data_IF_809932033419
#
_entry.id   IF_809932033419
#
_cell.length_a   1.000
_cell.length_b   1.000
_cell.length_c   1.000
_cell.angle_alpha   90.00
_cell.angle_beta   90.00
_cell.angle_gamma   90.00
#
_symmetry.space_group_name_H-M   'P 1'
#
loop_
_entity.id
_entity.type
_entity.pdbx_description
1 polymer ?
#
# COMPACT_ATOMS: atom_id res chain seq x y z
N UNK A 1 56.88 28.51 -8.13
CA UNK A 1 57.13 27.20 -6.63
C UNK A 1 56.90 26.02 -6.81
N UNK A 2 58.28 25.19 -7.11
CA UNK A 2 57.52 23.57 -7.01
C UNK A 2 57.10 23.20 -5.49
N UNK A 3 55.97 22.20 -5.85
CA UNK A 3 56.31 20.68 -5.14
C UNK A 3 55.33 19.65 -6.19
N UNK A 4 56.10 18.79 -7.01
CA UNK A 4 56.28 17.71 -6.74
C UNK A 4 55.21 16.52 -6.34
N UNK A 5 55.52 15.85 -7.60
CA UNK A 5 55.82 14.62 -7.93
C UNK A 5 54.61 13.20 -7.66
N UNK A 6 54.41 12.21 -8.21
CA UNK A 6 54.80 11.68 -9.61
C UNK A 6 54.80 10.46 -9.61
N UNK A 7 53.49 9.35 -10.62
CA UNK A 7 53.51 8.79 -11.41
C UNK A 7 53.26 7.24 -10.80
N UNK A 8 52.61 6.63 -11.32
CA UNK A 8 52.82 5.24 -12.18
C UNK A 8 51.55 4.22 -11.83
N UNK A 9 51.31 3.38 -13.30
CA UNK A 9 51.00 1.67 -12.78
C UNK A 9 49.47 1.82 -13.39
N UNK A 10 49.04 1.91 -14.10
CA UNK A 10 48.77 0.45 -15.20
C UNK A 10 47.49 -0.21 -15.06
N UNK A 11 46.59 -0.28 -15.73
CA UNK A 11 45.63 -0.99 -16.16
C UNK A 11 45.65 -2.89 -15.64
N UNK A 12 44.67 -2.89 -14.62
CA UNK A 12 44.71 -3.58 -13.45
C UNK A 12 43.54 -3.84 -13.91
N UNK A 13 42.98 -4.92 -14.92
CA UNK A 13 41.66 -6.35 -15.56
C UNK A 13 41.90 -7.13 -14.24
N UNK A 14 40.90 -6.66 -13.36
CA UNK A 14 40.57 -7.79 -12.66
C UNK A 14 38.93 -7.99 -12.78
N UNK A 15 38.85 -9.63 -13.82
CA UNK A 15 38.42 -10.60 -13.08
C UNK A 15 37.10 -10.63 -12.46
N UNK A 16 36.71 -11.30 -13.80
CA UNK A 16 34.82 -11.60 -13.61
C UNK A 16 35.61 -13.08 -12.16
N UNK A 17 34.73 -12.79 -11.07
CA UNK A 17 35.05 -13.72 -9.84
C UNK A 17 33.19 -13.59 -9.26
N UNK A 18 32.69 -14.90 -9.28
CA UNK A 18 31.46 -15.81 -9.34
C UNK A 18 31.00 -15.66 -8.01
N UNK A 19 29.66 -15.56 -7.60
CA UNK A 19 28.70 -16.15 -6.63
C UNK A 19 28.61 -17.31 -7.14
N UNK A 20 29.66 -17.78 -6.45
CA UNK A 20 29.27 -19.98 -6.52
C UNK A 20 30.03 -20.20 -5.22
N UNK A 21 29.20 -20.20 -4.34
CA UNK A 21 29.16 -20.59 -2.41
C UNK A 21 27.39 -20.23 -2.86
N UNK A 22 26.75 -20.92 -1.72
CA UNK A 22 25.33 -21.18 -1.65
C UNK A 22 24.73 -20.78 -2.82
N UNK A 23 24.34 -21.92 -3.62
CA UNK A 23 23.71 -23.29 -2.87
C UNK A 23 23.36 -24.31 -3.70
N UNK A 24 24.13 -25.99 -3.61
CA UNK A 24 24.21 -26.83 -4.02
C UNK A 24 22.52 -27.04 -3.67
N UNK A 25 21.77 -27.57 -4.36
CA UNK A 25 20.09 -28.18 -4.52
C UNK A 25 20.09 -29.56 -4.39
N UNK A 26 19.41 -29.71 -3.55
CA UNK A 26 18.36 -30.91 -3.77
C UNK A 26 17.32 -30.40 -4.42
N UNK A 27 16.97 -31.59 -5.38
CA UNK A 27 16.31 -31.63 -6.67
C UNK A 27 15.08 -31.80 -5.58
N UNK A 28 13.93 -30.68 -5.52
CA UNK A 28 12.48 -30.72 -5.36
C UNK A 28 11.62 -30.89 -6.46
N UNK A 29 10.64 -31.79 -6.31
CA UNK A 29 9.67 -32.39 -7.51
C UNK A 29 8.65 -30.66 -7.31
N UNK A 30 8.22 -30.14 -8.49
CA UNK A 30 7.41 -29.09 -8.19
C UNK A 30 6.70 -29.90 -8.77
N UNK A 31 6.12 -31.03 -8.15
CA UNK A 31 4.97 -31.43 -8.45
C UNK A 31 4.06 -31.73 -7.07
N UNK A 32 4.01 -30.58 -6.20
CA UNK A 32 3.08 -30.70 -4.95
C UNK A 32 3.12 -29.45 -3.98
N UNK A 33 2.01 -28.53 -4.96
CA UNK A 33 1.21 -27.12 -4.03
C UNK A 33 0.26 -26.75 -4.96
N UNK A 34 -0.40 -28.09 -5.53
CA UNK A 34 -1.58 -27.46 -5.74
C UNK A 34 -2.79 -27.92 -5.16
N UNK A 35 -2.70 -27.51 -3.78
CA UNK A 35 -3.63 -26.82 -2.84
C UNK A 35 -3.67 -26.15 -1.97
N UNK A 36 -3.43 -25.14 -2.21
CA UNK A 36 -3.95 -24.06 -1.33
C UNK A 36 -5.54 -24.12 -1.64
N UNK A 37 -5.93 -25.21 -0.70
CA UNK A 37 -7.82 -25.08 -0.27
C UNK A 37 -8.58 -23.67 -0.28
N UNK A 38 -8.87 -22.91 -1.55
CA UNK A 38 -9.71 -22.13 -1.93
C UNK A 38 -10.75 -22.01 -0.76
N UNK A 39 -10.54 -21.60 0.83
CA UNK A 39 -11.49 -21.02 0.88
C UNK A 39 -12.63 -20.24 0.24
N UNK A 40 -13.75 -20.35 -0.14
CA UNK A 40 -14.52 -19.17 -1.14
C UNK A 40 -13.73 -17.70 -0.62
N UNK A 41 -13.53 -17.47 -1.82
CA UNK A 41 -12.87 -15.93 -1.28
C UNK A 41 -14.60 -15.18 -1.09
N UNK A 42 -14.90 -15.02 0.02
CA UNK A 42 -16.28 -14.25 0.56
C UNK A 42 -16.09 -13.38 -0.90
N UNK A 43 -17.12 -13.33 -1.56
CA UNK A 43 -17.79 -12.39 -2.24
C UNK A 43 -17.55 -10.91 -1.78
N UNK A 44 -16.74 -10.02 -1.93
CA UNK A 44 -16.22 -8.66 -1.31
C UNK A 44 -16.72 -7.94 -1.98
N UNK A 45 -17.99 -7.03 -1.90
CA UNK A 45 -18.56 -5.99 -2.92
C UNK A 45 -18.01 -4.17 -2.01
N UNK A 46 -17.64 -3.70 -3.00
CA UNK A 46 -16.95 -2.29 -2.68
C UNK A 46 -18.41 -1.18 -2.29
N UNK A 47 -18.63 -1.04 -1.44
CA UNK A 47 -20.28 0.02 -0.72
C UNK A 47 -19.13 1.66 -0.62
N UNK A 48 -19.90 2.69 -1.07
CA UNK A 48 -19.79 3.98 -1.01
C UNK A 48 -20.55 4.73 0.33
N UNK A 49 -20.30 5.74 1.27
CA UNK A 49 -20.63 5.64 2.01
C UNK A 49 -20.78 7.11 1.63
N UNK A 50 -21.84 8.20 1.70
CA UNK A 50 -22.27 9.52 1.39
C UNK A 50 -22.45 10.45 2.69
N UNK A 51 -21.71 11.33 3.06
CA UNK A 51 -22.55 12.11 4.16
C UNK A 51 -22.35 13.13 3.24
N UNK A 52 -23.72 14.26 3.78
CA UNK A 52 -23.67 15.23 2.94
C UNK A 52 -24.34 16.12 4.26
N UNK A 53 -24.18 17.63 4.87
CA UNK A 53 -24.63 18.67 5.49
C UNK A 53 -23.65 19.40 5.73
N UNK A 54 -23.96 19.91 6.55
CA UNK A 54 -23.10 21.40 7.25
C UNK A 54 -21.72 20.96 7.93
N UNK A 55 -20.31 21.45 7.33
CA UNK A 55 -19.30 20.66 7.73
C UNK A 55 -19.20 20.42 9.37
N UNK A 56 -20.01 21.23 10.25
CA UNK A 56 -19.86 20.59 11.52
C UNK A 56 -20.81 19.15 11.60
N UNK A 57 -21.78 18.74 11.18
CA UNK A 57 -22.68 17.48 11.18
C UNK A 57 -21.47 16.58 10.59
N UNK A 58 -21.10 16.62 8.91
CA UNK A 58 -20.13 15.67 8.36
C UNK A 58 -19.02 15.37 9.06
N UNK A 59 -18.32 16.41 10.13
CA UNK A 59 -17.32 16.39 10.74
C UNK A 59 -17.28 15.96 12.01
N UNK A 60 -18.92 15.71 12.74
CA UNK A 60 -18.74 15.59 13.84
C UNK A 60 -19.43 14.13 13.67
N UNK A 61 -20.14 13.82 12.39
CA UNK A 61 -20.33 12.54 12.45
C UNK A 61 -19.63 11.49 12.03
N UNK A 62 -18.55 11.91 11.45
CA UNK A 62 -17.10 11.42 10.95
C UNK A 62 -16.13 10.92 12.19
N UNK A 63 -16.28 11.81 13.25
CA UNK A 63 -15.54 11.42 14.63
C UNK A 63 -16.36 10.33 15.40
N UNK A 64 -17.81 10.30 15.27
CA UNK A 64 -18.42 9.31 16.24
C UNK A 64 -18.30 7.80 15.54
N UNK A 65 -18.50 7.82 13.65
CA UNK A 65 -17.99 6.69 13.30
C UNK A 65 -16.98 5.94 13.56
N UNK A 66 -15.80 7.08 13.98
CA UNK A 66 -14.52 6.46 14.08
C UNK A 66 -14.30 6.10 15.61
N UNK A 67 -14.97 6.65 16.40
CA UNK A 67 -15.43 6.19 18.14
C UNK A 67 -15.76 4.96 18.19
N UNK A 68 -17.16 4.54 17.18
CA UNK A 68 -17.80 3.88 17.17
C UNK A 68 -16.69 2.48 16.54
N UNK A 69 -15.46 2.48 16.06
CA UNK A 69 -14.77 1.88 15.27
C UNK A 69 -15.19 1.06 14.17
N UNK A 70 -16.32 2.43 13.53
CA UNK A 70 -16.58 1.81 11.78
C UNK A 70 -15.73 2.17 11.24
N UNK A 71 -15.16 3.17 11.28
CA UNK A 71 -14.02 3.56 9.79
C UNK A 71 -12.98 4.91 10.35
N UNK A 72 -11.84 4.57 10.53
CA UNK A 72 -11.03 6.27 10.65
C UNK A 72 -11.61 7.27 10.10
N UNK A 73 -11.08 8.09 10.73
CA UNK A 73 -10.92 10.23 10.14
C UNK A 73 -10.53 10.13 8.71
N UNK A 74 -8.88 9.35 8.71
CA UNK A 74 -8.32 8.78 7.28
C UNK A 74 -8.75 8.34 6.48
N UNK A 75 -9.81 7.44 6.19
CA UNK A 75 -10.34 6.64 5.72
C UNK A 75 -11.55 7.20 4.71
N UNK A 76 -11.79 8.76 5.21
CA UNK A 76 -12.80 9.70 4.18
C UNK A 76 -12.00 10.44 3.47
N UNK A 77 -13.04 11.02 2.05
CA UNK A 77 -12.55 11.47 1.04
C UNK A 77 -12.59 12.93 2.15
N UNK A 78 -11.52 14.21 1.80
CA UNK A 78 -11.86 15.54 2.15
C UNK A 78 -13.16 16.34 2.22
N UNK A 79 -13.06 17.27 2.86
CA UNK A 79 -14.63 17.67 2.53
C UNK A 79 -14.76 18.14 1.69
N UNK A 80 -15.66 18.60 0.33
CA UNK A 80 -15.81 19.16 -0.82
C UNK A 80 -17.13 19.80 -0.99
N UNK A 81 -17.11 21.08 -1.12
CA UNK A 81 -18.02 21.75 -1.23
C UNK A 81 -19.31 21.43 -2.10
N UNK A 82 -20.43 21.14 -1.99
CA UNK A 82 -21.72 20.86 -2.70
C UNK A 82 -22.01 22.37 -3.54
N UNK A 83 -23.56 21.95 -4.24
CA UNK A 83 -24.22 23.70 -4.65
C UNK A 83 -24.63 24.03 -4.05
N UNK A 84 -25.13 23.43 -2.79
CA UNK A 84 -25.39 24.58 -2.05
C UNK A 84 -24.71 25.13 -1.01
N UNK A 85 -24.66 26.48 -0.75
CA UNK A 85 -24.04 27.27 0.00
C UNK A 85 -23.93 26.69 1.67
N UNK A 86 -23.04 26.54 1.95
CA UNK A 86 -22.87 25.81 4.03
C UNK A 86 -23.29 24.70 3.61
N UNK A 87 -22.78 23.38 2.61
CA UNK A 87 -23.13 22.24 2.81
C UNK A 87 -21.85 21.82 1.98
N UNK A 88 -21.10 20.67 2.37
CA UNK A 88 -20.23 19.66 2.16
C UNK A 88 -20.94 18.08 2.05
N UNK A 89 -19.66 17.69 1.38
CA UNK A 89 -20.13 16.27 1.56
C UNK A 89 -18.59 15.54 1.50
N UNK A 90 -19.15 13.94 2.08
CA UNK A 90 -16.99 13.38 1.98
C UNK A 90 -17.72 11.80 1.70
N UNK A 91 -16.46 11.34 1.17
CA UNK A 91 -16.84 9.58 0.58
C UNK A 91 -15.55 8.54 1.47
N UNK A 92 -16.26 7.97 1.88
CA UNK A 92 -15.86 6.41 2.68
C UNK A 92 -16.00 5.27 1.33
N UNK A 93 -14.98 4.61 1.17
CA UNK A 93 -15.52 3.59 0.49
C UNK A 93 -14.68 2.36 1.06
N UNK A 94 -15.44 1.58 1.53
CA UNK A 94 -15.08 0.19 2.16
C UNK A 94 -15.73 -1.40 1.16
N UNK A 95 -14.89 -2.52 1.71
CA UNK A 95 -14.91 -4.11 1.00
C UNK A 95 -15.73 -4.45 1.85
N UNK A 96 -17.13 -4.82 1.81
CA UNK A 96 -18.07 -5.59 2.57
C UNK A 96 -18.71 -6.88 2.29
N UNK A 97 -18.46 -8.12 3.11
CA UNK A 97 -18.29 -9.44 2.37
C UNK A 97 -19.65 -9.63 2.04
N UNK A 98 -20.63 -10.08 1.34
CA UNK A 98 -21.88 -10.42 1.00
C UNK A 98 -21.91 -12.01 0.85
N UNK A 99 -22.86 -12.48 2.05
CA UNK A 99 -22.86 -13.52 2.10
C UNK A 99 -24.58 -14.48 2.00
#
# INVERSE_FOLDING_TARGET
>A
MMTQVQKFVDQQKFAQVLPQQYLSSPEFDTSTLKQSTQKPLSQREPIKHLLIGSPKAVTGTIHFLQAIGYASVGDWSQLLPTTNPGEVMSILIRQISVS
#
